data_IF_576893968788
#
_entry.id   IF_576893968788
#
_cell.length_a   1.000
_cell.length_b   1.000
_cell.length_c   1.000
_cell.angle_alpha   90.00
_cell.angle_beta   90.00
_cell.angle_gamma   90.00
#
_symmetry.space_group_name_H-M   'P 1'
#
loop_
_entity.id
_entity.type
_entity.pdbx_description
1 polymer ?
#
# COMPACT_ATOMS: atom_id res chain seq x y z
N UNK A 1 -12.58 -20.50 -48.93
CA UNK A 1 -13.18 -20.69 -47.20
C UNK A 1 -11.60 -20.60 -46.54
N UNK A 2 -11.66 -19.12 -45.98
CA UNK A 2 -10.64 -18.89 -45.51
C UNK A 2 -11.07 -18.91 -43.81
N UNK A 3 -10.12 -20.03 -43.56
CA UNK A 3 -10.25 -20.28 -41.98
C UNK A 3 -9.37 -19.31 -41.35
N UNK A 4 -10.54 -18.80 -40.52
CA UNK A 4 -9.61 -17.32 -39.47
C UNK A 4 -9.02 -18.21 -38.47
N UNK A 5 -8.04 -17.85 -38.29
CA UNK A 5 -7.31 -18.17 -36.73
C UNK A 5 -8.19 -17.65 -35.88
N UNK A 6 -8.30 -18.19 -35.12
CA UNK A 6 -9.28 -17.90 -33.87
C UNK A 6 -7.93 -16.89 -33.25
N UNK A 7 -8.70 -15.61 -32.57
CA UNK A 7 -7.84 -14.65 -32.14
C UNK A 7 -6.83 -15.37 -30.78
N UNK A 8 -5.58 -14.75 -30.75
CA UNK A 8 -4.84 -15.10 -29.84
C UNK A 8 -5.34 -14.55 -28.41
N UNK A 9 -5.81 -15.32 -27.22
CA UNK A 9 -6.02 -14.60 -26.23
C UNK A 9 -4.88 -14.38 -25.33
N UNK A 10 -4.37 -13.34 -25.38
CA UNK A 10 -3.46 -12.58 -24.43
C UNK A 10 -3.70 -12.80 -23.13
N UNK A 11 -2.55 -13.63 -22.63
CA UNK A 11 -2.95 -14.26 -20.98
C UNK A 11 -2.28 -12.76 -20.53
N UNK A 12 -3.07 -12.25 -19.89
CA UNK A 12 -2.75 -11.48 -18.53
C UNK A 12 -2.33 -11.57 -17.68
N UNK A 13 -1.31 -11.98 -16.93
CA UNK A 13 -1.13 -12.49 -15.63
C UNK A 13 -1.69 -12.18 -14.47
N UNK A 14 -2.34 -10.56 -14.82
CA UNK A 14 -2.34 -9.49 -13.80
C UNK A 14 -3.94 -9.85 -13.92
N UNK A 15 -4.85 -10.62 -14.61
CA UNK A 15 -5.99 -10.19 -15.04
C UNK A 15 -6.57 -11.34 -14.15
N UNK A 16 -7.48 -10.95 -13.82
CA UNK A 16 -8.70 -12.20 -12.71
C UNK A 16 -9.40 -12.54 -13.93
N UNK A 17 -9.81 -14.20 -13.86
CA UNK A 17 -9.95 -15.13 -14.71
C UNK A 17 -12.36 -14.44 -14.18
N UNK A 18 -12.86 -14.54 -14.62
CA UNK A 18 -13.98 -14.84 -14.59
C UNK A 18 -14.39 -15.85 -13.37
N UNK A 19 -13.82 -16.97 -12.83
CA UNK A 19 -14.18 -17.51 -12.13
C UNK A 19 -13.23 -16.87 -10.82
N UNK A 20 -12.44 -16.24 -10.62
CA UNK A 20 -11.82 -15.43 -9.61
C UNK A 20 -13.02 -14.77 -9.27
N UNK A 21 -13.29 -13.45 -10.38
CA UNK A 21 -14.34 -12.76 -9.98
C UNK A 21 -15.54 -12.88 -9.66
N UNK A 22 -16.22 -13.98 -10.19
CA UNK A 22 -17.25 -14.91 -9.33
C UNK A 22 -16.94 -15.12 -7.97
N UNK A 23 -15.48 -15.47 -7.54
CA UNK A 23 -15.55 -16.22 -6.52
C UNK A 23 -15.44 -14.93 -5.56
N UNK A 24 -14.98 -14.23 -5.58
CA UNK A 24 -14.78 -12.51 -4.96
C UNK A 24 -15.58 -12.13 -4.57
N UNK A 25 -16.94 -11.74 -6.07
CA UNK A 25 -17.68 -10.28 -5.50
C UNK A 25 -19.22 -11.32 -5.48
N UNK A 26 -19.04 -12.70 -6.12
CA UNK A 26 -19.89 -13.23 -6.12
C UNK A 26 -21.21 -13.11 -7.27
N UNK A 27 -20.77 -12.41 -8.07
CA UNK A 27 -21.36 -12.16 -9.53
C UNK A 27 -19.91 -12.01 -10.65
N UNK A 28 -20.07 -12.99 -11.12
CA UNK A 28 -18.61 -12.93 -12.79
C UNK A 28 -19.02 -11.56 -13.40
N UNK A 29 -20.01 -10.53 -13.87
CA UNK A 29 -20.11 -9.33 -14.32
C UNK A 29 -19.75 -7.80 -13.14
N UNK A 30 -19.67 -8.49 -12.03
CA UNK A 30 -18.91 -7.32 -11.28
C UNK A 30 -18.01 -6.64 -11.57
N UNK A 31 -18.04 -5.30 -11.96
CA UNK A 31 -17.02 -4.57 -12.26
C UNK A 31 -16.37 -3.73 -11.06
N UNK A 32 -17.31 -3.48 -9.67
CA UNK A 32 -17.05 -2.74 -8.74
C UNK A 32 -16.92 -3.48 -7.29
N UNK A 33 -15.91 -3.09 -6.81
CA UNK A 33 -15.85 -3.98 -5.14
C UNK A 33 -16.12 -2.50 -4.19
N UNK A 34 -17.00 -2.65 -3.59
CA UNK A 34 -17.44 -2.01 -2.40
C UNK A 34 -16.80 -2.40 -0.90
N UNK A 35 -16.73 -1.62 0.15
CA UNK A 35 -16.91 -2.34 1.59
C UNK A 35 -17.83 -0.98 2.45
N UNK A 36 -17.97 -1.38 3.10
CA UNK A 36 -18.64 -0.33 4.00
C UNK A 36 -17.80 0.50 5.47
N UNK A 37 -16.36 0.06 5.49
CA UNK A 37 -15.46 0.67 6.37
C UNK A 37 -15.31 2.13 5.94
N UNK A 38 -15.01 2.92 6.66
CA UNK A 38 -14.58 4.41 6.43
C UNK A 38 -13.09 4.35 7.02
N UNK A 39 -12.17 3.43 6.06
CA UNK A 39 -10.73 3.64 6.43
C UNK A 39 -10.45 5.15 6.34
N UNK A 40 -9.12 5.27 7.24
CA UNK A 40 -8.40 6.28 7.19
C UNK A 40 -6.84 5.54 7.15
N UNK A 41 -6.12 6.39 6.40
CA UNK A 41 -4.37 5.99 6.82
C UNK A 41 -4.08 7.19 8.20
N UNK A 42 -3.30 6.36 8.81
CA UNK A 42 -2.67 7.19 10.12
C UNK A 42 -1.76 7.98 9.56
N UNK A 43 -0.95 7.79 8.41
CA UNK A 43 0.35 8.46 8.02
C UNK A 43 -0.76 9.91 7.52
N UNK A 44 -1.19 9.44 6.71
CA UNK A 44 -2.13 10.54 6.08
C UNK A 44 -2.76 11.58 6.82
N UNK A 45 -3.35 11.32 7.66
CA UNK A 45 -4.13 12.32 8.79
C UNK A 45 -2.81 13.09 9.51
N UNK A 46 -1.91 12.86 9.50
CA UNK A 46 -0.62 13.45 10.69
C UNK A 46 0.34 15.10 8.96
N UNK A 47 -0.22 16.05 9.40
CA UNK A 47 0.51 17.02 8.61
C UNK A 47 2.14 16.61 8.77
N UNK A 48 2.54 16.98 7.75
CA UNK A 48 4.38 16.12 7.66
C UNK A 48 5.19 18.06 7.12
N UNK A 49 6.24 17.93 8.91
CA UNK A 49 7.23 19.00 8.11
C UNK A 49 8.58 18.49 7.74
N UNK A 50 8.81 17.48 7.45
CA UNK A 50 9.98 16.67 7.36
C UNK A 50 10.13 16.42 5.56
N UNK A 51 9.59 16.79 4.76
CA UNK A 51 9.59 16.05 3.50
C UNK A 51 9.41 14.75 3.03
N UNK A 52 9.75 14.03 3.91
CA UNK A 52 9.48 12.34 3.85
C UNK A 52 8.12 11.64 3.08
N UNK A 53 6.79 12.47 3.13
CA UNK A 53 6.02 12.14 2.46
C UNK A 53 5.69 12.12 1.35
N UNK A 54 4.98 11.80 0.74
CA UNK A 54 4.10 11.86 -0.88
C UNK A 54 2.64 13.13 -0.64
N UNK A 55 2.57 13.12 -2.14
CA UNK A 55 1.10 14.68 -1.80
C UNK A 55 -0.02 14.04 -1.04
N UNK A 56 -0.23 12.51 -0.67
CA UNK A 56 -1.17 12.34 0.13
C UNK A 56 -0.57 12.06 1.41
N UNK A 57 0.17 12.18 1.60
CA UNK A 57 0.80 11.83 3.73
C UNK A 57 1.32 10.47 3.61
N UNK A 58 1.00 10.16 2.60
CA UNK A 58 1.74 8.82 3.00
C UNK A 58 3.25 8.67 2.75
N UNK A 59 4.48 7.82 3.81
CA UNK A 59 5.55 7.68 3.75
C UNK A 59 6.15 7.58 2.35
N UNK A 60 7.25 8.13 1.90
CA UNK A 60 7.71 7.85 0.61
C UNK A 60 8.37 6.47 0.13
N UNK A 61 8.55 5.95 1.17
CA UNK A 61 9.21 4.60 0.98
C UNK A 61 8.72 3.59 2.61
N UNK A 62 8.56 2.48 2.26
CA UNK A 62 8.19 1.71 3.31
C UNK A 62 8.96 0.26 2.94
N UNK A 63 8.99 -0.10 2.10
CA UNK A 63 9.99 -1.30 1.93
C UNK A 63 11.23 -0.84 0.76
N UNK A 64 12.39 -1.07 1.15
CA UNK A 64 13.93 -0.49 0.07
C UNK A 64 14.67 -1.62 -0.26
N UNK A 65 14.79 -2.19 -1.33
CA UNK A 65 15.71 -2.95 -1.57
C UNK A 65 16.21 -2.85 -2.89
N UNK A 66 17.29 -3.20 -3.39
CA UNK A 66 18.09 -3.14 -4.87
C UNK A 66 17.34 -2.90 -5.99
N UNK A 67 15.74 -3.44 -5.99
CA UNK A 67 14.87 -3.91 -7.35
C UNK A 67 14.31 -2.72 -6.94
N UNK A 68 13.52 -2.53 -5.63
CA UNK A 68 11.95 -2.02 -5.09
C UNK A 68 12.42 -0.76 -4.25
N UNK A 69 11.86 0.62 -4.83
CA UNK A 69 11.46 1.17 -3.31
C UNK A 69 10.04 2.09 -3.45
N UNK A 70 9.83 2.12 -2.33
CA UNK A 70 8.00 2.16 -2.68
C UNK A 70 7.28 1.92 -1.43
N UNK A 71 6.53 2.76 -1.68
CA UNK A 71 5.20 2.68 -0.38
C UNK A 71 4.51 1.03 -0.43
N UNK A 72 4.14 0.15 0.45
CA UNK A 72 3.50 -0.80 0.30
C UNK A 72 2.49 -1.38 1.76
N UNK A 73 3.33 -0.91 3.05
CA UNK A 73 2.87 -0.92 3.80
C UNK A 73 2.21 0.39 4.68
N UNK A 74 1.00 0.02 5.37
CA UNK A 74 -0.19 1.15 5.64
C UNK A 74 -0.69 0.81 6.88
N UNK A 75 -1.16 1.34 7.62
CA UNK A 75 -1.77 1.56 9.19
C UNK A 75 -3.24 2.32 9.18
N UNK A 76 -3.93 1.29 8.94
CA UNK A 76 -5.19 2.06 8.68
C UNK A 76 -6.63 1.74 9.78
N UNK A 77 -6.86 2.29 10.18
CA UNK A 77 -8.11 2.33 11.15
C UNK A 77 -9.72 3.32 10.87
N UNK A 78 -10.89 2.64 11.48
CA UNK A 78 -12.06 3.51 10.84
C UNK A 78 -12.29 3.91 12.14
N UNK A 79 -13.82 4.50 12.37
CA UNK A 79 -14.51 5.78 12.90
C UNK A 79 -14.10 4.85 14.19
N UNK A 80 -14.51 6.09 15.29
CA UNK A 80 -14.30 6.21 16.48
C UNK A 80 -12.54 6.17 16.91
N UNK A 81 -11.62 5.59 16.28
CA UNK A 81 -10.45 6.07 16.57
C UNK A 81 -9.81 7.38 15.91
N UNK A 82 -9.09 8.02 16.10
CA UNK A 82 -8.08 9.35 15.75
C UNK A 82 -6.61 9.08 15.69
N UNK A 83 -6.19 9.44 14.57
CA UNK A 83 -4.79 9.28 14.79
C UNK A 83 -4.00 10.65 15.78
N UNK A 84 -3.16 10.09 16.62
CA UNK A 84 -2.69 11.17 17.70
C UNK A 84 -1.43 11.76 17.12
N UNK A 85 -0.58 10.97 16.83
CA UNK A 85 0.72 11.05 16.12
C UNK A 85 1.37 9.65 15.54
N UNK A 86 2.29 9.92 14.22
CA UNK A 86 3.03 8.77 14.25
C UNK A 86 4.52 8.67 14.16
N UNK A 87 5.35 7.71 14.11
CA UNK A 87 6.65 7.84 13.92
C UNK A 87 7.14 8.35 12.68
N UNK A 88 7.64 9.21 12.35
CA UNK A 88 8.09 9.98 11.24
C UNK A 88 8.86 8.50 10.44
N UNK A 89 8.99 8.83 9.08
CA UNK A 89 9.63 7.75 7.97
C UNK A 89 10.83 8.24 7.89
N UNK A 90 11.85 7.55 7.61
CA UNK A 90 13.43 7.49 7.11
C UNK A 90 13.68 8.95 6.04
N UNK A 91 14.27 10.29 6.87
CA UNK A 91 14.87 11.03 5.51
C UNK A 91 15.76 10.40 4.48
N UNK A 92 15.55 11.03 3.34
CA UNK A 92 16.15 10.74 1.71
C UNK A 92 17.18 9.94 2.11
N UNK A 93 17.92 11.25 2.75
CA UNK A 93 19.67 11.22 2.89
C UNK A 93 19.59 10.52 3.65
N UNK A 94 19.19 9.77 4.70
CA UNK A 94 19.58 8.89 5.49
C UNK A 94 19.56 7.01 4.60
N UNK A 95 18.57 7.22 3.78
CA UNK A 95 18.55 6.00 2.97
C UNK A 95 19.57 5.62 1.71
N UNK A 96 19.97 6.76 1.30
CA UNK A 96 21.28 6.80 0.50
C UNK A 96 22.38 5.88 0.77
N UNK A 97 22.37 6.06 2.66
CA UNK A 97 23.61 5.39 3.04
C UNK A 97 23.43 3.69 2.31
N UNK A 98 23.04 3.10 1.93
CA UNK A 98 22.94 1.66 1.76
C UNK A 98 21.86 1.79 0.12
N UNK A 99 22.20 0.58 -0.76
CA UNK A 99 21.79 0.88 -1.88
C UNK A 99 20.33 -0.42 -1.47
N UNK A 100 19.97 -0.47 -0.68
CA UNK A 100 18.90 -1.40 0.38
C UNK A 100 18.94 -1.82 1.27
N UNK A 101 18.36 -1.85 1.76
CA UNK A 101 17.69 -3.22 3.34
C UNK A 101 17.80 -4.71 2.83
N UNK A 102 17.85 -5.70 3.68
CA UNK A 102 18.47 -5.23 5.04
C UNK A 102 19.82 -5.38 4.66
N UNK A 103 20.63 -5.24 5.92
CA UNK A 103 22.14 -4.21 6.09
C UNK A 103 22.17 -5.53 7.41
N UNK A 104 23.53 -5.53 8.17
CA UNK A 104 24.49 -6.16 8.92
C UNK A 104 23.18 -5.48 10.71
N UNK A 105 23.05 -3.78 10.88
CA UNK A 105 22.22 -3.15 10.87
C UNK A 105 20.46 -3.49 11.36
N UNK A 106 20.21 -3.57 10.09
CA UNK A 106 18.89 -3.58 10.08
C UNK A 106 18.32 -4.85 9.36
N UNK A 107 17.45 -5.65 10.21
CA UNK A 107 17.17 -7.08 9.85
C UNK A 107 15.72 -7.38 8.79
N UNK A 108 15.64 -6.24 8.19
CA UNK A 108 14.46 -6.05 7.20
C UNK A 108 14.37 -5.47 6.29
N UNK A 109 14.03 -5.25 4.77
CA UNK A 109 14.03 -4.82 3.44
C UNK A 109 13.07 -3.89 4.04
N UNK A 110 12.01 -4.17 5.02
CA UNK A 110 10.51 -2.77 5.15
C UNK A 110 10.58 -2.30 6.57
N UNK A 111 10.64 -0.90 6.38
CA UNK A 111 10.46 0.24 7.26
C UNK A 111 9.86 0.20 8.44
N UNK A 112 9.71 -0.32 9.41
CA UNK A 112 8.57 -0.03 10.48
C UNK A 112 7.94 1.19 10.53
N UNK A 113 6.25 0.72 10.20
CA UNK A 113 5.40 2.00 10.75
C UNK A 113 4.86 1.71 12.18
N UNK A 114 4.53 2.61 12.53
CA UNK A 114 4.27 3.16 13.71
C UNK A 114 3.48 4.60 14.61
N UNK A 115 2.06 3.87 14.70
CA UNK A 115 1.30 5.04 15.32
C UNK A 115 0.48 4.98 16.59
N UNK A 116 0.25 6.19 17.11
CA UNK A 116 -0.46 6.20 17.95
C UNK A 116 -2.09 6.63 18.06
N UNK A 117 -3.13 6.00 18.58
CA UNK A 117 -4.83 6.32 18.14
C UNK A 117 -5.16 6.21 19.87
N UNK A 118 -6.09 7.24 19.36
CA UNK A 118 -7.13 7.30 20.58
C UNK A 118 -8.64 7.34 20.19
N UNK A 119 -9.16 6.60 21.37
CA UNK A 119 -10.27 6.43 21.05
C UNK A 119 -11.35 7.89 21.00
N UNK A 120 -11.96 8.61 20.10
CA UNK A 120 -12.64 9.82 19.85
C UNK A 120 -13.85 9.92 20.83
N UNK A 121 -14.31 8.74 21.27
CA UNK A 121 -15.55 8.80 22.02
C UNK A 121 -15.26 7.67 23.44
N UNK A 122 -15.26 8.71 25.01
CA UNK A 122 -15.12 7.21 25.83
C UNK A 122 -16.25 6.29 25.88
#
# INVERSE_FOLDING_TARGET
>A
MEDAFPPETFYDPSSWTPMEIATATGNGDCTSLEHPLQLRSTYAEVEDCSGTRDSNGEPLVTSYNRCFQGTVDYIWHSEGLQTVRVLAPIPKHAMQWTPGFPTKKWGSDHIALASEVAFTKP
#
